data_IF_429447194203
#
_entry.id   IF_429447194203
#
_cell.length_a   1.000
_cell.length_b   1.000
_cell.length_c   1.000
_cell.angle_alpha   90.00
_cell.angle_beta   90.00
_cell.angle_gamma   90.00
#
_symmetry.space_group_name_H-M   'P 1'
#
loop_
_entity.id
_entity.type
_entity.pdbx_description
1 polymer ?
#
# COMPACT_ATOMS: atom_id res chain seq x y z
N UNK A 1 -11.04 -9.15 21.64
CA UNK A 1 -10.68 -8.96 21.20
C UNK A 1 -10.74 -9.25 19.86
N UNK A 2 -11.14 -9.17 19.39
CA UNK A 2 -10.56 -9.78 18.15
C UNK A 2 -10.27 -8.87 17.55
N UNK A 3 -9.69 -9.07 16.55
CA UNK A 3 -9.05 -8.15 15.93
C UNK A 3 -9.13 -7.72 15.02
N UNK A 4 -10.16 -7.02 14.02
CA UNK A 4 -10.79 -6.84 13.20
C UNK A 4 -9.54 -6.34 12.03
N UNK A 5 -8.50 -6.79 12.21
CA UNK A 5 -7.77 -6.45 10.72
C UNK A 5 -7.99 -7.30 9.79
N UNK A 6 -7.72 -6.70 8.65
CA UNK A 6 -7.78 -7.78 7.09
C UNK A 6 -6.43 -7.60 7.16
N UNK A 7 -6.16 -9.06 6.32
CA UNK A 7 -4.95 -9.28 5.92
C UNK A 7 -4.71 -8.99 4.52
N UNK A 8 -3.67 -8.44 4.77
CA UNK A 8 -3.67 -8.04 2.72
C UNK A 8 -1.97 -8.32 2.60
N UNK A 9 -1.95 -8.45 1.32
CA UNK A 9 -0.62 -8.67 0.81
C UNK A 9 0.10 -7.92 0.17
N UNK A 10 1.09 -6.94 0.34
CA UNK A 10 1.77 -6.18 -0.17
C UNK A 10 2.98 -6.10 -0.94
N UNK A 11 3.53 -6.01 -2.31
CA UNK A 11 4.79 -6.52 -2.51
C UNK A 11 5.16 -5.06 -3.21
N UNK A 12 6.25 -4.60 -2.88
CA UNK A 12 7.11 -3.78 -3.01
C UNK A 12 7.77 -3.54 -4.18
N UNK A 13 7.30 -2.87 -4.96
CA UNK A 13 8.16 -2.95 -6.63
C UNK A 13 9.48 -2.99 -6.46
N UNK A 14 10.03 -2.53 -5.34
CA UNK A 14 11.98 -2.12 -5.34
C UNK A 14 12.30 -3.82 -5.24
N UNK A 15 12.11 -4.07 -3.66
CA UNK A 15 12.31 -5.44 -3.82
C UNK A 15 11.95 -6.69 -4.60
N UNK A 16 10.78 -6.65 -4.86
CA UNK A 16 10.07 -7.44 -5.67
C UNK A 16 9.73 -8.65 -4.72
N UNK A 17 9.80 -8.22 -2.89
CA UNK A 17 8.72 -9.16 -2.48
C UNK A 17 7.91 -8.45 -1.63
N UNK A 18 7.09 -9.71 -1.13
CA UNK A 18 5.85 -9.48 -0.60
C UNK A 18 5.62 -9.69 1.31
N UNK A 19 4.87 -8.56 1.80
CA UNK A 19 5.05 -8.80 3.32
C UNK A 19 3.57 -8.52 3.13
N UNK A 20 3.11 -9.33 4.68
CA UNK A 20 1.61 -9.63 5.11
C UNK A 20 1.57 -8.49 5.84
N UNK A 21 0.59 -7.41 5.65
CA UNK A 21 0.09 -6.62 7.05
C UNK A 21 -1.71 -7.01 7.00
N UNK A 22 -1.89 -6.92 8.57
CA UNK A 22 -3.15 -6.95 8.98
C UNK A 22 -3.26 -5.53 9.57
N UNK A 23 -4.59 -4.85 9.17
CA UNK A 23 -5.04 -3.76 8.94
C UNK A 23 -6.20 -4.02 9.20
N UNK A 24 -6.47 -2.57 10.20
CA UNK A 24 -7.89 -2.54 9.96
C UNK A 24 -8.63 -1.87 8.84
N UNK A 25 -10.10 -2.24 8.27
CA UNK A 25 -10.62 -1.74 7.45
C UNK A 25 -10.40 -0.11 7.43
N UNK A 26 -10.48 0.09 8.38
CA UNK A 26 -10.56 1.84 8.51
C UNK A 26 -9.03 2.73 8.89
N UNK A 27 -7.87 1.87 8.48
CA UNK A 27 -6.80 2.43 7.85
C UNK A 27 -6.70 2.72 6.83
N UNK A 28 -5.94 3.65 6.52
CA UNK A 28 -5.36 4.65 5.18
C UNK A 28 -5.15 3.64 4.09
N UNK A 29 -4.89 4.03 3.11
CA UNK A 29 -4.14 3.15 2.15
C UNK A 29 -2.65 4.19 2.19
N UNK A 30 -2.60 5.51 2.78
CA UNK A 30 -1.48 6.03 3.20
C UNK A 30 -0.69 5.09 3.78
N UNK A 31 -1.71 4.14 5.34
CA UNK A 31 -0.97 3.67 6.07
C UNK A 31 -0.13 2.59 5.70
N UNK A 32 -1.17 1.78 4.51
CA UNK A 32 -0.79 0.83 4.34
C UNK A 32 0.64 0.94 3.66
N UNK A 33 0.66 2.00 2.64
CA UNK A 33 1.36 2.08 1.62
C UNK A 33 2.79 2.18 2.71
N UNK A 34 2.77 3.09 3.76
CA UNK A 34 4.08 3.46 4.98
C UNK A 34 4.10 2.24 5.47
N UNK A 35 3.47 1.32 6.16
CA UNK A 35 3.87 0.10 6.43
C UNK A 35 4.63 -1.01 6.01
N UNK A 36 4.00 -0.95 4.31
CA UNK A 36 5.23 -1.32 3.60
C UNK A 36 5.88 -1.18 3.55
N UNK A 37 6.45 -0.03 3.01
CA UNK A 37 8.37 0.58 2.71
C UNK A 37 8.39 0.25 3.87
N UNK A 38 8.26 0.29 5.49
CA UNK A 38 8.95 0.21 6.43
C UNK A 38 9.64 -0.99 7.32
N UNK A 39 8.44 -2.01 6.61
CA UNK A 39 8.81 -3.27 6.76
C UNK A 39 9.97 -3.60 5.90
N UNK A 40 9.70 -3.16 4.46
CA UNK A 40 11.25 -4.00 3.21
C UNK A 40 12.39 -2.93 3.67
N UNK A 41 11.95 -2.36 4.92
CA UNK A 41 13.76 -1.03 5.16
C UNK A 41 13.70 -0.63 3.81
N UNK A 42 12.34 0.31 3.13
CA UNK A 42 12.91 1.30 2.02
C UNK A 42 13.20 2.44 2.91
N UNK A 43 14.29 3.38 2.55
CA UNK A 43 14.27 4.35 3.14
C UNK A 43 14.18 5.37 2.50
N UNK A 44 13.33 5.43 1.13
CA UNK A 44 12.94 6.78 0.35
C UNK A 44 11.59 7.27 0.66
N UNK A 45 11.62 8.41 0.25
CA UNK A 45 10.06 9.31 0.90
C UNK A 45 8.59 8.12 0.35
N UNK A 46 8.09 8.08 1.20
CA UNK A 46 6.58 7.36 0.88
C UNK A 46 5.98 8.17 -0.06
N UNK A 47 6.24 9.73 -0.39
CA UNK A 47 5.19 10.38 -1.31
C UNK A 47 5.61 9.73 -2.65
N UNK A 48 6.84 9.55 -3.02
CA UNK A 48 7.64 9.15 -4.47
C UNK A 48 6.82 7.80 -4.64
N UNK A 49 6.15 6.68 -4.03
CA UNK A 49 5.48 5.91 -3.98
C UNK A 49 3.76 5.78 -4.89
N UNK A 50 3.51 4.94 -5.20
CA UNK A 50 1.81 4.28 -5.44
C UNK A 50 1.44 3.50 -5.15
N UNK A 51 0.11 2.60 -4.82
CA UNK A 51 -0.29 1.92 -4.28
C UNK A 51 -0.94 1.63 -5.73
N UNK A 52 -1.10 0.35 -6.09
CA UNK A 52 -1.60 -0.31 -6.89
C UNK A 52 -3.03 -1.39 -6.37
N UNK A 53 -3.74 -1.71 -7.00
CA UNK A 53 -5.21 -2.62 -6.57
C UNK A 53 -5.65 -2.84 -8.04
N UNK A 54 -5.88 -3.99 -8.28
CA UNK A 54 -6.42 -4.81 -9.47
C UNK A 54 -6.27 -3.82 -10.22
N UNK A 55 -4.89 -3.38 -10.79
CA UNK A 55 -4.81 -2.99 -12.06
C UNK A 55 -4.70 -0.97 -12.02
N UNK A 56 -5.69 -0.53 -10.68
CA UNK A 56 -6.23 0.75 -10.42
C UNK A 56 -4.93 1.54 -9.57
N UNK A 57 -4.66 2.42 -9.68
CA UNK A 57 -3.87 3.48 -8.61
C UNK A 57 -4.98 3.72 -7.68
N UNK A 58 -4.65 3.36 -6.48
CA UNK A 58 -5.23 4.00 -5.43
C UNK A 58 -4.83 5.28 -4.98
N UNK A 59 -5.63 6.33 -6.05
CA UNK A 59 -4.77 7.92 -5.70
C UNK A 59 -5.25 8.67 -4.29
N UNK A 60 -6.28 8.03 -3.74
CA UNK A 60 -6.88 8.97 -2.85
C UNK A 60 -6.03 7.77 -1.51
N UNK A 61 -5.34 8.51 -1.26
CA UNK A 61 -4.60 8.14 -0.18
C UNK A 61 -4.97 8.15 1.00
N UNK A 62 -5.90 9.07 1.45
CA UNK A 62 -6.61 8.96 2.81
C UNK A 62 -7.98 8.57 2.76
N UNK A 63 -8.07 7.43 1.82
CA UNK A 63 -9.77 7.03 2.11
C UNK A 63 -9.15 5.85 2.81
N UNK A 64 -10.62 5.20 3.48
CA UNK A 64 -10.09 4.11 4.23
C UNK A 64 -9.79 2.93 3.03
N UNK A 65 -8.97 1.80 3.62
CA UNK A 65 -9.18 0.51 3.09
C UNK A 65 -10.29 0.00 2.33
N UNK A 66 -11.07 0.38 3.30
CA UNK A 66 -12.97 -0.33 3.47
C UNK A 66 -13.16 0.39 1.87
N UNK A 67 -13.00 1.69 1.97
CA UNK A 67 -13.57 3.00 1.01
C UNK A 67 -13.41 2.36 -0.86
N UNK A 68 -11.90 2.07 -0.76
CA UNK A 68 -10.94 1.74 -1.43
C UNK A 68 -11.58 0.54 -2.03
N UNK A 69 -12.32 -0.34 -1.20
CA UNK A 69 -12.83 -1.65 -1.80
C UNK A 69 -12.21 -2.82 -1.64
N UNK A 70 -11.00 -2.82 -0.61
CA UNK A 70 -9.61 -3.33 -0.45
C UNK A 70 -10.50 -4.29 0.30
N UNK A 71 -10.52 -5.44 0.24
CA UNK A 71 -10.90 -6.66 1.31
C UNK A 71 -9.95 -7.43 1.36
N UNK A 72 -10.15 -8.51 2.72
CA UNK A 72 -9.45 -9.41 2.94
C UNK A 72 -8.85 -10.42 2.37
N UNK A 73 -7.47 -10.37 2.23
CA UNK A 73 -6.47 -11.28 1.28
C UNK A 73 -6.25 -10.49 -0.13
N UNK A 74 -6.28 -9.26 -0.18
CA UNK A 74 -6.46 -8.74 -1.24
C UNK A 74 -4.60 -8.64 -1.26
N UNK A 75 -4.45 -8.24 -3.00
CA UNK A 75 -2.78 -8.66 -3.30
C UNK A 75 -2.46 -6.99 -4.15
N UNK A 76 -1.84 -6.35 -2.63
CA UNK A 76 -1.65 -5.33 -3.26
C UNK A 76 0.06 -4.55 -4.39
N UNK A 77 0.22 -3.96 -4.90
CA UNK A 77 1.25 -3.28 -5.34
C UNK A 77 1.93 -2.08 -4.98
N UNK A 78 3.12 -1.56 -4.24
CA UNK A 78 3.70 -0.78 -4.21
C UNK A 78 4.74 -0.45 -5.01
N UNK A 79 4.72 0.61 -5.53
CA UNK A 79 5.84 0.90 -6.56
C UNK A 79 6.05 2.25 -6.61
N UNK A 80 7.30 2.38 -7.03
CA UNK A 80 7.69 4.32 -7.38
C UNK A 80 7.22 5.04 -8.48
N UNK A 81 6.88 5.69 -8.22
CA UNK A 81 5.85 6.99 -9.20
C UNK A 81 7.10 7.45 -9.52
N UNK A 82 7.21 6.99 -11.49
CA UNK A 82 7.66 7.64 -12.18
C UNK A 82 7.61 9.00 -12.97
N UNK A 83 8.42 9.72 -12.05
CA UNK A 83 8.27 11.54 -12.53
C UNK A 83 9.19 11.65 -13.73
N UNK A 84 8.27 12.18 -14.62
CA UNK A 84 8.91 12.90 -15.66
C UNK A 84 10.20 14.00 -15.20
N UNK A 85 11.19 13.86 -15.48
CA UNK A 85 11.97 15.26 -15.26
C UNK A 85 11.24 16.06 -15.45
N UNK A 86 11.23 17.41 -15.44
CA UNK A 86 10.66 18.71 -15.72
C UNK A 86 12.36 19.20 -16.52
N UNK A 87 12.15 19.82 -17.58
CA UNK A 87 12.93 20.27 -18.14
C UNK A 87 13.13 21.49 -18.34
#
# INVERSE_FOLDING_TARGET
MSEDGMLVRVTVQDTWDTVELKLPPTASVAELKLRALVMMHVANDPGGYEVKYRGASLRDETASLASAQVVDNAALIVLPVRRRPVK
#
